data_IF_923243521547
#
_entry.id   IF_923243521547
#
_cell.length_a   1.000
_cell.length_b   1.000
_cell.length_c   1.000
_cell.angle_alpha   90.00
_cell.angle_beta   90.00
_cell.angle_gamma   90.00
#
_symmetry.space_group_name_H-M   'P 1'
#
loop_
_entity.id
_entity.type
_entity.pdbx_description
1 polymer ?
#
# COMPACT_ATOMS: atom_id res chain seq x y z
N UNK A 1 -30.36 25.89 6.30
CA UNK A 1 -29.08 24.61 6.87
C UNK A 1 -28.97 23.90 5.65
N UNK A 2 -28.01 24.26 5.26
CA UNK A 2 -27.31 22.82 3.88
C UNK A 2 -25.92 22.09 5.39
N UNK A 3 -26.45 21.16 4.92
CA UNK A 3 -26.10 19.91 6.41
C UNK A 3 -24.97 19.77 5.18
N UNK A 4 -23.62 20.18 5.30
CA UNK A 4 -22.29 19.68 4.87
C UNK A 4 -22.30 18.35 5.74
N UNK A 5 -22.61 17.19 4.90
CA UNK A 5 -22.07 15.74 5.38
C UNK A 5 -20.94 15.62 5.34
N UNK A 6 -19.87 15.70 6.00
CA UNK A 6 -18.69 15.72 6.36
C UNK A 6 -18.33 14.26 5.53
N UNK A 7 -17.75 14.22 4.18
CA UNK A 7 -17.36 13.17 3.39
C UNK A 7 -16.13 12.72 4.50
N UNK A 8 -16.29 11.50 4.64
CA UNK A 8 -15.35 10.79 4.74
C UNK A 8 -14.46 10.26 3.98
N UNK A 9 -13.21 11.05 4.15
CA UNK A 9 -11.91 10.80 3.70
C UNK A 9 -11.22 9.32 3.68
N UNK A 10 -11.36 8.74 2.93
CA UNK A 10 -10.69 6.94 3.13
C UNK A 10 -9.08 6.94 2.27
N UNK A 11 -8.45 7.02 2.84
CA UNK A 11 -6.89 6.55 2.33
C UNK A 11 -6.95 5.46 2.27
N UNK A 12 -6.19 5.00 1.32
CA UNK A 12 -5.56 3.34 1.42
C UNK A 12 -4.15 3.12 1.26
N UNK A 13 -3.78 2.53 1.90
CA UNK A 13 -2.86 2.06 2.98
C UNK A 13 -1.81 1.18 2.44
N UNK A 14 -0.71 0.76 1.41
CA UNK A 14 0.32 0.03 1.13
C UNK A 14 0.48 -0.94 2.03
N UNK A 15 0.77 -1.98 2.07
CA UNK A 15 1.15 -3.21 3.44
C UNK A 15 1.97 -4.17 2.46
N UNK A 16 2.96 -4.20 3.42
CA UNK A 16 3.85 -5.11 2.86
C UNK A 16 4.49 -6.02 3.82
N UNK A 17 5.13 -7.85 3.58
CA UNK A 17 5.27 -8.73 4.85
C UNK A 17 6.10 -8.96 4.30
N UNK A 18 7.65 -8.83 5.29
CA UNK A 18 9.17 -9.43 5.02
C UNK A 18 8.86 -11.09 5.10
N UNK A 19 9.29 -11.66 4.13
CA UNK A 19 8.94 -13.24 4.29
C UNK A 19 10.01 -13.59 5.27
N UNK A 20 11.08 -13.05 5.84
CA UNK A 20 12.39 -13.82 6.10
C UNK A 20 12.08 -13.28 7.72
N UNK A 21 11.68 -11.80 8.17
CA UNK A 21 11.39 -11.34 9.51
C UNK A 21 9.91 -11.70 9.84
N UNK A 22 8.98 -11.73 9.21
CA UNK A 22 7.75 -11.62 8.89
C UNK A 22 7.33 -9.97 9.41
N UNK A 23 7.70 -9.26 9.72
CA UNK A 23 7.33 -7.97 10.29
C UNK A 23 6.36 -7.38 8.67
N UNK A 24 5.08 -6.57 9.02
CA UNK A 24 4.41 -5.95 8.73
C UNK A 24 5.10 -4.75 8.60
N UNK A 25 4.71 -3.98 7.41
CA UNK A 25 5.07 -2.56 7.39
C UNK A 25 4.30 -1.98 6.49
N UNK A 26 3.97 -0.44 6.57
CA UNK A 26 3.56 0.40 5.55
C UNK A 26 4.42 0.93 4.69
N UNK A 27 4.04 0.99 3.19
CA UNK A 27 4.88 1.48 2.22
C UNK A 27 3.94 3.30 1.56
N UNK A 28 3.91 3.37 0.78
CA UNK A 28 3.02 4.57 0.02
C UNK A 28 1.11 4.52 0.43
N UNK A 29 0.58 5.62 0.31
CA UNK A 29 -0.85 5.76 0.38
C UNK A 29 -0.94 6.42 -0.75
N UNK A 30 -2.54 6.09 -1.03
CA UNK A 30 -3.44 7.13 -2.31
C UNK A 30 -4.89 7.24 -1.49
N UNK A 31 -5.37 8.43 -1.69
CA UNK A 31 -6.72 8.83 -1.23
C UNK A 31 -7.76 8.56 -2.55
N UNK A 32 -7.08 7.80 -3.71
CA UNK A 32 -8.15 7.01 -5.08
C UNK A 32 -8.33 5.94 -4.62
N UNK A 33 -9.13 5.42 -4.47
CA UNK A 33 -9.95 3.99 -4.41
C UNK A 33 -9.31 3.37 -5.87
N UNK A 34 -9.56 4.24 -6.75
CA UNK A 34 -9.50 3.71 -8.33
C UNK A 34 -7.94 2.87 -8.17
N UNK A 35 -7.22 3.58 -8.04
CA UNK A 35 -5.64 3.59 -8.02
C UNK A 35 -5.18 2.78 -7.24
N UNK A 36 -5.73 2.72 -6.33
CA UNK A 36 -5.32 1.26 -4.76
C UNK A 36 -6.04 0.07 -5.69
N UNK A 37 -6.68 0.18 -6.65
CA UNK A 37 -7.83 -1.15 -7.12
C UNK A 37 -6.70 -1.40 -8.17
N UNK A 38 -6.45 -0.43 -9.38
CA UNK A 38 -5.71 -0.82 -10.69
C UNK A 38 -4.26 -0.91 -10.47
N UNK A 39 -3.81 -0.69 -9.82
CA UNK A 39 -1.83 -0.97 -8.84
C UNK A 39 -2.18 -2.09 -8.95
N UNK A 40 -2.53 -3.11 -8.04
CA UNK A 40 -2.52 -4.19 -7.11
C UNK A 40 -2.86 -5.07 -8.42
N UNK A 41 -3.36 -4.69 -10.02
CA UNK A 41 -3.48 -5.63 -10.88
C UNK A 41 -2.09 -5.52 -11.77
N UNK A 42 -1.78 -3.91 -12.00
CA UNK A 42 -0.70 -3.89 -12.41
C UNK A 42 0.88 -4.70 -11.93
N UNK A 43 1.17 -4.81 -10.18
CA UNK A 43 1.78 -5.26 -9.72
C UNK A 43 1.40 -6.64 -9.82
N UNK A 44 0.38 -7.81 -9.63
CA UNK A 44 0.33 -8.93 -10.21
C UNK A 44 0.77 -9.10 -11.34
N UNK A 45 0.59 -8.41 -12.35
CA UNK A 45 1.08 -8.67 -13.62
C UNK A 45 2.00 -9.05 -13.78
N UNK A 46 3.56 -7.81 -13.02
CA UNK A 46 4.73 -7.71 -12.98
C UNK A 46 4.82 -6.07 -14.04
N UNK A 47 3.52 -5.46 -14.58
CA UNK A 47 3.59 -4.44 -15.37
C UNK A 47 4.20 -2.91 -14.73
N UNK A 48 5.48 -2.74 -14.78
CA UNK A 48 5.78 -1.44 -14.25
C UNK A 48 4.69 -0.34 -14.71
N UNK A 49 4.02 -0.31 -13.76
CA UNK A 49 3.26 1.31 -13.42
C UNK A 49 3.39 2.63 -13.85
N UNK A 50 3.08 3.07 -14.72
CA UNK A 50 2.99 4.63 -14.85
C UNK A 50 3.30 5.46 -13.63
N UNK A 51 2.55 4.98 -12.67
CA UNK A 51 2.69 5.67 -11.13
C UNK A 51 3.87 5.47 -10.39
N UNK A 52 4.61 6.54 -10.36
CA UNK A 52 6.17 6.40 -10.47
C UNK A 52 6.18 5.21 -8.98
N UNK A 53 5.21 5.64 -8.01
CA UNK A 53 4.94 5.05 -6.24
C UNK A 53 4.59 3.75 -6.79
N UNK A 54 3.88 2.98 -7.44
CA UNK A 54 2.78 1.58 -7.49
C UNK A 54 3.87 0.59 -6.58
N UNK A 55 3.12 0.01 -5.98
CA UNK A 55 3.75 -1.04 -5.29
C UNK A 55 4.13 -1.94 -6.75
N UNK A 56 5.04 -3.01 -6.05
CA UNK A 56 5.89 -4.33 -6.93
C UNK A 56 5.09 -5.28 -6.04
N UNK A 57 4.89 -6.50 -6.81
CA UNK A 57 4.81 -7.57 -5.64
C UNK A 57 5.59 -8.26 -4.84
N UNK A 58 7.24 -7.56 -4.85
CA UNK A 58 8.22 -7.89 -4.19
C UNK A 58 8.72 -6.37 -3.98
N UNK A 59 9.30 -6.36 -2.73
CA UNK A 59 11.08 -5.37 -2.60
C UNK A 59 11.41 -5.67 -1.58
N UNK A 60 12.61 -5.33 -1.17
CA UNK A 60 13.96 -5.41 -0.82
C UNK A 60 13.36 -4.85 0.83
N UNK A 61 13.86 -5.66 2.15
CA UNK A 61 13.72 -5.32 3.19
C UNK A 61 15.07 -5.31 4.30
N UNK A 62 15.13 -4.49 4.55
CA UNK A 62 16.32 -4.40 6.44
C UNK A 62 15.75 -4.67 7.08
N UNK A 63 15.68 -6.41 7.48
CA UNK A 63 15.32 -6.66 9.08
C UNK A 63 16.45 -6.14 10.08
N UNK A 64 15.74 -6.31 11.32
CA UNK A 64 16.28 -5.20 12.33
C UNK A 64 17.30 -6.15 12.91
N UNK A 65 17.70 -7.66 12.57
CA UNK A 65 18.75 -8.11 13.02
C UNK A 65 20.16 -7.67 12.15
N UNK A 66 20.11 -6.93 11.13
CA UNK A 66 21.07 -7.08 9.70
C UNK A 66 20.61 -7.49 8.56
N UNK A 67 20.36 -8.74 8.63
CA UNK A 67 19.43 -9.60 7.39
C UNK A 67 18.89 -8.57 6.28
N UNK A 68 18.91 -9.21 5.05
CA UNK A 68 18.08 -8.98 3.93
C UNK A 68 16.94 -10.06 3.60
N UNK A 69 15.79 -9.32 4.19
CA UNK A 69 14.66 -9.96 3.47
C UNK A 69 14.11 -9.79 2.01
N UNK A 70 13.61 -10.26 1.64
CA UNK A 70 12.35 -9.47 0.64
C UNK A 70 11.18 -9.89 1.04
N UNK A 71 10.67 -8.92 1.18
CA UNK A 71 8.86 -8.58 1.57
C UNK A 71 8.16 -8.54 0.34
N UNK A 72 6.94 -9.21 0.89
CA UNK A 72 5.29 -9.18 -0.28
C UNK A 72 4.59 -7.97 0.11
N UNK A 73 3.87 -7.16 -1.44
CA UNK A 73 3.10 -6.45 -0.95
C UNK A 73 1.80 -7.59 -0.64
N UNK A 74 1.02 -6.93 0.26
CA UNK A 74 -0.10 -7.76 0.89
C UNK A 74 -1.88 -7.14 -0.13
N UNK A 75 -1.24 -6.21 -0.13
CA UNK A 75 -2.44 -5.26 -0.93
C UNK A 75 -2.43 -3.80 0.15
N UNK A 76 -3.51 -3.36 -0.24
CA UNK A 76 -3.94 -1.69 0.51
C UNK A 76 -4.96 -2.14 1.26
N UNK A 77 -5.07 -1.50 2.82
CA UNK A 77 -5.43 -1.59 3.68
C UNK A 77 -6.23 0.22 3.76
N UNK A 78 -7.76 -0.14 3.69
CA UNK A 78 -8.58 1.16 3.96
C UNK A 78 -8.39 2.15 5.09
N UNK A 79 -8.14 2.89 5.15
CA UNK A 79 -7.56 4.27 6.58
C UNK A 79 -9.14 4.94 6.55
N UNK A 80 -9.90 5.28 7.43
CA UNK A 80 -10.95 5.85 7.31
C UNK A 80 -9.99 7.23 8.41
N UNK A 81 -9.91 8.47 7.85
CA UNK A 81 -9.61 9.61 8.37
C UNK A 81 -11.02 10.16 9.29
N UNK A 82 -11.31 10.20 10.74
CA UNK A 82 -11.94 11.15 10.86
C UNK A 82 -11.57 12.47 11.13
N UNK A 83 -11.75 13.41 10.58
CA UNK A 83 -11.22 15.12 10.28
C UNK A 83 -12.07 15.64 11.80
#
# INVERSE_FOLDING_TARGET
MITIREKTMATYQTIFKCRLCGKLFNGVATDSERLAFETIKDACLGIRSEVIQAPKLNQEHFCADGSYGVADFQGFKKMNSHK
#
